data_IF_049357456208
#
_entry.id   IF_049357456208
#
_cell.length_a   1.000
_cell.length_b   1.000
_cell.length_c   1.000
_cell.angle_alpha   90.00
_cell.angle_beta   90.00
_cell.angle_gamma   90.00
#
_symmetry.space_group_name_H-M   'P 1'
#
loop_
_entity.id
_entity.type
_entity.pdbx_description
1 polymer ?
#
# COMPACT_ATOMS: atom_id res chain seq x y z
N UNK A 1 12.71 -13.30 -5.59
CA UNK A 1 13.25 -12.16 -4.70
C UNK A 1 14.08 -11.23 -5.12
N UNK A 2 14.11 -10.26 -4.34
CA UNK A 2 14.62 -8.74 -5.15
C UNK A 2 16.26 -8.74 -4.44
N UNK A 3 16.87 -8.91 -5.49
CA UNK A 3 18.54 -8.58 -5.31
C UNK A 3 19.27 -7.79 -6.07
N UNK A 4 19.66 -6.54 -5.71
CA UNK A 4 19.97 -5.71 -6.52
C UNK A 4 21.20 -5.85 -7.75
N UNK A 5 22.02 -6.69 -7.30
CA UNK A 5 22.73 -7.30 -8.57
C UNK A 5 22.38 -7.76 -9.67
N UNK A 6 21.90 -8.65 -8.91
CA UNK A 6 20.56 -9.21 -9.91
C UNK A 6 19.79 -8.84 -11.38
N UNK A 7 19.30 -7.45 -10.13
CA UNK A 7 18.48 -6.62 -11.05
C UNK A 7 19.37 -5.55 -11.87
N UNK A 8 20.25 -4.91 -11.23
CA UNK A 8 21.12 -4.01 -12.08
C UNK A 8 22.38 -4.29 -12.72
N UNK A 9 22.69 -5.01 -12.50
CA UNK A 9 23.73 -5.81 -13.23
C UNK A 9 23.66 -6.90 -14.18
N UNK A 10 22.90 -7.87 -13.69
CA UNK A 10 22.29 -9.02 -14.87
C UNK A 10 20.87 -9.05 -15.17
N UNK A 11 20.21 -7.12 -15.33
CA UNK A 11 19.40 -6.71 -16.32
C UNK A 11 18.18 -7.55 -15.81
N UNK A 12 18.11 -8.53 -14.71
CA UNK A 12 16.95 -9.27 -14.25
C UNK A 12 15.26 -8.28 -13.56
N UNK A 13 15.26 -7.46 -13.70
CA UNK A 13 14.15 -6.79 -13.78
C UNK A 13 12.84 -6.79 -13.35
N UNK A 14 12.28 -8.26 -14.05
CA UNK A 14 11.19 -9.22 -13.70
C UNK A 14 10.98 -9.24 -12.24
N UNK A 15 12.27 -9.34 -11.29
CA UNK A 15 12.48 -9.27 -9.68
C UNK A 15 11.47 -8.36 -9.57
N UNK A 16 11.88 -7.10 -9.73
CA UNK A 16 10.59 -5.83 -9.10
C UNK A 16 9.19 -6.02 -8.58
N UNK A 17 8.68 -7.26 -9.96
CA UNK A 17 7.46 -7.50 -9.83
C UNK A 17 7.01 -8.94 -9.05
N UNK A 18 7.98 -9.70 -9.57
CA UNK A 18 8.33 -11.06 -8.76
C UNK A 18 7.96 -11.42 -7.70
N UNK A 19 9.10 -10.25 -7.10
CA UNK A 19 9.37 -10.42 -5.49
C UNK A 19 8.66 -10.38 -4.58
N UNK A 20 7.29 -8.82 -4.81
CA UNK A 20 5.88 -9.21 -4.55
C UNK A 20 5.32 -10.40 -4.12
N UNK A 21 5.43 -11.70 -4.52
CA UNK A 21 4.86 -12.74 -4.61
C UNK A 21 5.61 -13.75 -4.06
N UNK A 22 6.75 -13.83 -3.41
CA UNK A 22 7.44 -14.66 -2.99
C UNK A 22 7.99 -13.87 -1.58
N UNK A 23 7.76 -14.73 -0.92
CA UNK A 23 7.85 -15.11 1.36
C UNK A 23 8.44 -15.85 1.96
N UNK A 24 9.50 -15.42 2.44
CA UNK A 24 9.90 -15.88 3.49
C UNK A 24 9.77 -16.71 4.64
N UNK A 25 8.65 -17.68 4.32
CA UNK A 25 8.17 -18.24 5.48
C UNK A 25 6.41 -18.29 5.32
N UNK A 26 5.99 -19.26 6.05
CA UNK A 26 4.13 -19.43 6.01
C UNK A 26 3.61 -18.38 7.03
N UNK A 27 4.82 -17.94 8.15
CA UNK A 27 4.10 -16.67 8.96
C UNK A 27 4.54 -15.29 8.24
N UNK A 28 4.85 -15.31 7.22
CA UNK A 28 5.27 -13.73 6.26
C UNK A 28 4.19 -14.16 5.77
N UNK A 29 4.03 -15.06 4.89
CA UNK A 29 2.66 -15.31 3.79
C UNK A 29 1.83 -14.52 4.82
N UNK A 30 1.08 -15.85 5.85
CA UNK A 30 -0.24 -15.37 6.06
C UNK A 30 -0.86 -13.87 6.79
N UNK A 31 0.38 -13.73 7.58
CA UNK A 31 0.34 -12.14 8.04
C UNK A 31 -0.11 -11.14 6.51
N UNK A 32 0.70 -11.17 5.56
CA UNK A 32 0.41 -10.31 4.68
C UNK A 32 -1.32 -10.69 4.02
N UNK A 33 -1.71 -11.92 3.49
CA UNK A 33 -2.56 -12.39 3.14
C UNK A 33 -3.83 -11.79 4.35
N UNK A 34 -3.92 -11.69 5.70
CA UNK A 34 -4.75 -11.52 6.46
C UNK A 34 -4.79 -9.78 6.37
N UNK A 35 -3.27 -8.64 6.10
CA UNK A 35 -3.30 -7.62 6.12
C UNK A 35 -4.13 -7.32 4.91
N UNK A 36 -3.72 -7.82 3.82
CA UNK A 36 -4.51 -7.21 2.46
C UNK A 36 -5.92 -7.74 2.79
N UNK A 37 -6.34 -8.44 2.53
CA UNK A 37 -7.65 -8.92 2.69
C UNK A 37 -8.24 -8.41 3.03
N UNK A 38 -7.78 -7.32 4.56
CA UNK A 38 -8.81 -6.93 5.48
C UNK A 38 -9.03 -5.63 4.73
N UNK A 39 -7.58 -4.81 4.76
CA UNK A 39 -6.92 -3.22 4.03
C UNK A 39 -7.61 -3.46 2.64
N UNK A 40 -7.20 -4.01 2.01
CA UNK A 40 -7.21 -4.51 0.53
C UNK A 40 -8.80 -4.18 0.04
N UNK A 41 -9.80 -4.88 0.20
CA UNK A 41 -11.29 -4.74 0.43
C UNK A 41 -11.72 -3.48 0.70
N UNK A 42 -11.41 -2.41 1.85
CA UNK A 42 -11.85 -1.03 1.56
C UNK A 42 -10.89 -0.53 0.59
N UNK A 43 -9.92 -0.81 0.06
CA UNK A 43 -9.34 0.49 -0.98
C UNK A 43 -10.17 0.23 -2.27
N UNK A 44 -10.13 -1.69 -2.53
CA UNK A 44 -11.12 -1.61 -4.01
C UNK A 44 -12.51 -1.21 -3.79
N UNK A 45 -13.13 -0.98 -2.86
CA UNK A 45 -14.43 -0.17 -2.43
C UNK A 45 -14.19 1.39 -2.45
N UNK A 46 -13.09 2.23 -2.16
CA UNK A 46 -13.28 2.94 -2.65
C UNK A 46 -12.64 3.53 -3.94
N UNK A 47 -12.11 2.96 -4.94
CA UNK A 47 -11.29 3.07 -6.07
C UNK A 47 -11.83 2.19 -7.22
N UNK A 48 -12.25 1.16 -6.81
CA UNK A 48 -12.85 -0.18 -7.92
C UNK A 48 -11.60 -0.96 -7.94
N UNK A 49 -11.58 -1.82 -8.97
CA UNK A 49 -10.65 -2.61 -9.07
C UNK A 49 -9.74 -2.79 -9.89
N UNK A 50 -9.89 -2.09 -10.68
CA UNK A 50 -8.87 -1.19 -11.73
C UNK A 50 -7.88 -0.18 -11.25
N UNK A 51 -8.26 0.53 -10.55
CA UNK A 51 -7.68 1.07 -9.38
C UNK A 51 -7.11 0.98 -8.47
N UNK A 52 -7.48 -0.22 -7.77
CA UNK A 52 -6.75 -0.69 -6.56
C UNK A 52 -5.75 -1.78 -7.36
N UNK A 53 -5.83 -2.21 -8.17
CA UNK A 53 -4.55 -3.23 -9.49
C UNK A 53 -3.54 -2.33 -9.17
N UNK A 54 -3.63 -1.26 -10.00
CA UNK A 54 -2.67 -0.23 -10.21
C UNK A 54 -2.09 0.22 -9.00
N UNK A 55 -2.83 0.61 -8.26
CA UNK A 55 -2.20 0.99 -6.77
C UNK A 55 -0.87 0.00 -6.40
N UNK A 56 -1.53 -0.94 -5.70
CA UNK A 56 -1.02 -2.76 -5.64
C UNK A 56 0.20 -2.93 -6.52
N UNK A 57 0.39 -3.10 -7.41
CA UNK A 57 1.16 -3.67 -8.64
C UNK A 57 2.57 -2.18 -8.44
N UNK A 58 1.61 -0.63 -8.99
CA UNK A 58 3.07 0.52 -8.70
C UNK A 58 3.80 0.23 -7.50
N UNK A 59 2.73 0.39 -6.67
CA UNK A 59 3.46 0.28 -4.89
C UNK A 59 4.46 -0.87 -4.89
N UNK A 60 4.01 -2.29 -5.30
CA UNK A 60 5.02 -3.42 -5.12
C UNK A 60 6.53 -2.87 -6.00
N UNK A 61 6.10 -3.01 -7.03
CA UNK A 61 7.21 -2.71 -8.36
C UNK A 61 8.15 -1.27 -7.76
N UNK A 62 7.59 -0.24 -7.77
CA UNK A 62 8.22 0.87 -7.38
C UNK A 62 8.99 0.70 -5.50
N UNK A 63 8.45 0.16 -4.74
CA UNK A 63 8.71 -0.23 -3.83
C UNK A 63 10.34 -1.07 -3.86
N UNK A 64 9.90 -1.89 -4.26
CA UNK A 64 11.29 -3.08 -4.84
C UNK A 64 12.43 -2.06 -5.08
N UNK A 65 12.09 -1.16 -6.77
CA UNK A 65 13.00 -0.73 -6.84
C UNK A 65 13.69 0.32 -6.12
N UNK A 66 13.09 0.99 -5.36
CA UNK A 66 13.56 2.11 -4.59
C UNK A 66 14.20 0.96 -3.60
N UNK A 67 14.02 0.18 -2.77
CA UNK A 67 15.14 -0.72 -1.93
C UNK A 67 15.95 -1.27 -2.63
N UNK A 68 15.91 -1.51 -3.89
CA UNK A 68 17.23 -1.86 -4.57
C UNK A 68 18.44 -0.72 -4.91
N UNK A 69 18.02 -0.17 -5.27
CA UNK A 69 19.04 1.37 -5.24
C UNK A 69 19.35 1.53 -3.89
N UNK A 70 18.60 2.01 -3.07
CA UNK A 70 19.10 2.13 -1.49
C UNK A 70 20.32 1.22 -0.71
N UNK A 71 19.84 -0.12 -1.09
CA UNK A 71 20.78 -1.08 -0.78
C UNK A 71 22.01 -1.32 -1.78
N UNK A 72 21.94 -1.00 -2.95
CA UNK A 72 23.02 -0.46 -3.86
C UNK A 72 24.06 0.36 -3.50
N UNK A 73 23.24 1.61 -2.63
CA UNK A 73 23.98 2.93 -2.59
C UNK A 73 24.63 2.64 -0.98
N UNK A 74 24.12 1.12 -0.36
CA UNK A 74 24.94 0.90 1.12
C UNK A 74 25.62 -0.13 0.68
N UNK A 75 25.85 -0.47 -0.13
CA UNK A 75 26.71 -1.81 -0.27
C UNK A 75 26.21 -3.16 0.12
N UNK A 76 24.81 -3.23 0.45
CA UNK A 76 24.15 -4.24 1.04
C UNK A 76 23.98 -5.49 0.31
N UNK A 77 24.39 -6.48 0.29
CA UNK A 77 23.86 -7.38 -0.67
C UNK A 77 22.61 -8.33 0.45
N UNK A 78 21.34 -7.57 0.15
CA UNK A 78 20.40 -8.14 1.48
C UNK A 78 19.31 -8.41 -0.13
N UNK A 79 18.56 -9.59 0.13
CA UNK A 79 17.76 -10.28 -0.64
C UNK A 79 16.21 -10.07 0.40
N UNK A 80 15.38 -8.93 -0.57
CA UNK A 80 13.81 -9.02 -0.51
C UNK A 80 13.20 -9.21 -0.95
N UNK A 81 11.38 -9.40 -0.44
CA UNK A 81 10.63 -9.97 -1.12
C UNK A 81 9.42 -10.12 0.25
N UNK A 82 8.11 -10.07 -0.56
CA UNK A 82 7.13 -9.90 -0.13
C UNK A 82 5.99 -9.08 -0.56
N UNK A 83 5.02 -9.43 -0.37
CA UNK A 83 3.58 -8.43 -0.47
C UNK A 83 4.08 -7.14 0.01
N UNK A 84 4.45 -6.94 0.90
CA UNK A 84 4.64 -5.72 2.49
C UNK A 84 5.03 -4.65 1.30
N UNK A 85 5.85 -4.00 0.70
CA UNK A 85 5.95 -2.69 0.08
C UNK A 85 4.42 -2.39 -0.70
N UNK A 86 3.85 -3.85 -1.57
CA UNK A 86 2.16 -3.45 -2.31
C UNK A 86 1.22 -3.03 -1.18
N UNK A 87 1.38 -3.47 -0.10
CA UNK A 87 0.26 -3.27 1.07
C UNK A 87 0.33 -1.86 2.13
N UNK A 88 2.00 -1.91 2.09
CA UNK A 88 2.30 -0.29 2.30
C UNK A 88 1.57 0.68 1.51
N UNK A 89 1.60 0.35 0.09
CA UNK A 89 1.35 1.19 -1.09
C UNK A 89 -0.55 1.42 -0.72
N UNK A 90 -1.09 0.32 -0.33
CA UNK A 90 -2.46 0.11 -0.23
C UNK A 90 -2.91 1.07 1.23
N UNK A 91 -1.92 1.07 2.13
CA UNK A 91 -2.53 1.93 3.26
C UNK A 91 -1.95 3.17 3.21
N UNK A 92 -0.97 3.54 2.40
CA UNK A 92 -0.90 4.68 2.25
C UNK A 92 -1.86 5.47 1.23
N UNK A 93 -2.81 4.97 -0.14
CA UNK A 93 -3.43 5.21 -0.59
C UNK A 93 -4.86 5.19 0.23
N UNK A 94 -5.33 3.99 1.43
CA UNK A 94 -6.86 4.41 2.34
C UNK A 94 -6.41 5.92 2.77
N UNK A 95 -4.86 5.95 2.92
CA UNK A 95 -4.90 7.17 4.15
C UNK A 95 -5.31 8.49 3.91
N UNK A 96 -4.89 8.45 2.41
CA UNK A 96 -5.16 9.68 2.16
C UNK A 96 -6.85 9.96 1.96
N UNK A 97 -7.28 8.89 1.11
CA UNK A 97 -8.67 8.78 0.50
C UNK A 97 -9.48 9.34 2.64
N UNK A 98 -9.19 8.41 3.51
CA UNK A 98 -9.68 8.74 4.51
C UNK A 98 -10.07 10.35 4.98
N UNK A 99 -8.33 10.72 4.45
CA UNK A 99 -7.99 12.08 5.19
C UNK A 99 -9.22 12.73 4.24
N UNK A 100 -8.90 12.70 2.86
CA UNK A 100 -10.10 13.45 2.10
C UNK A 100 -11.80 13.34 2.44
N UNK A 101 -11.90 11.96 3.22
CA UNK A 101 -13.75 12.06 3.37
C UNK A 101 -13.74 12.03 5.22
N UNK A 102 -13.12 13.48 5.49
CA UNK A 102 -12.92 13.71 6.93
C UNK A 102 -12.30 12.58 8.18
N UNK A 103 -11.59 12.36 7.68
CA UNK A 103 -10.87 10.94 8.94
C UNK A 103 -11.45 10.32 8.70
N UNK A 104 -12.69 9.69 8.51
CA UNK A 104 -13.05 8.61 8.50
C UNK A 104 -13.41 7.96 6.86
N UNK A 105 -13.49 6.57 6.65
CA UNK A 105 -14.39 5.70 5.19
C UNK A 105 -14.67 3.94 5.91
N UNK A 106 -16.26 4.04 5.60
CA UNK A 106 -16.70 2.98 6.37
C UNK A 106 -16.16 2.68 8.33
N UNK A 107 -15.59 1.27 8.24
CA UNK A 107 -14.60 1.50 9.69
C UNK A 107 -13.62 1.97 9.98
N UNK A 108 -12.72 2.21 8.94
CA UNK A 108 -11.71 3.16 8.83
C UNK A 108 -11.45 3.74 9.31
N UNK A 109 -10.64 4.21 10.19
CA UNK A 109 -10.08 6.31 10.54
C UNK A 109 -8.66 6.43 10.10
N UNK A 110 -8.45 7.48 9.93
CA UNK A 110 -6.79 7.97 9.70
C UNK A 110 -5.78 7.66 10.62
N UNK A 111 -6.37 7.54 12.15
CA UNK A 111 -5.48 7.15 12.93
C UNK A 111 -5.24 5.57 13.71
N UNK A 112 -6.30 4.61 13.05
CA UNK A 112 -6.18 3.59 12.64
C UNK A 112 -4.52 2.94 11.98
N UNK A 113 -5.16 3.94 10.58
CA UNK A 113 -3.99 3.63 9.57
C UNK A 113 -2.66 4.32 9.76
N UNK A 114 -2.71 5.26 10.58
CA UNK A 114 -0.76 6.04 10.97
C UNK A 114 -0.39 4.97 11.86
N UNK A 115 -1.10 4.47 13.05
CA UNK A 115 -1.25 3.48 13.74
C UNK A 115 -0.33 2.64 13.46
N UNK A 116 -1.42 1.58 12.51
CA UNK A 116 -0.81 0.71 11.79
C UNK A 116 0.84 0.53 11.32
N UNK A 117 0.98 1.88 9.99
CA UNK A 117 1.82 2.06 9.49
C UNK A 117 2.97 2.21 10.43
N UNK A 118 3.08 3.40 11.13
CA UNK A 118 3.80 3.34 12.25
C UNK A 118 4.18 2.62 13.28
N UNK A 119 3.35 1.60 13.98
CA UNK A 119 3.67 0.70 14.76
C UNK A 119 4.75 -0.74 13.82
N UNK A 120 4.14 -0.65 12.66
CA UNK A 120 4.46 -2.07 11.36
C UNK A 120 6.17 -1.59 10.90
N UNK A 121 6.95 0.06 10.67
CA UNK A 121 7.86 0.10 10.59
C UNK A 121 8.50 0.33 12.22
N UNK A 122 8.05 0.58 13.18
CA UNK A 122 8.61 0.77 14.15
C UNK A 122 9.41 -1.00 14.20
N UNK A 123 8.61 -1.85 14.16
CA UNK A 123 8.98 -3.15 14.12
C UNK A 123 9.73 -3.51 13.69
N UNK A 124 9.64 -2.91 12.19
CA UNK A 124 11.08 -3.16 11.02
C UNK A 124 11.93 -2.63 11.25
N UNK A 125 12.25 -1.58 12.40
CA UNK A 125 13.84 -0.90 12.71
C UNK A 125 14.25 -2.13 13.76
N UNK A 126 13.44 -2.64 14.19
CA UNK A 126 13.41 -3.33 15.63
C UNK A 126 14.00 -4.84 15.39
N UNK A 127 13.66 -5.33 14.02
CA UNK A 127 13.76 -6.67 13.53
C UNK A 127 14.43 -6.20 12.34
N UNK A 128 15.44 -7.86 12.85
CA UNK A 128 16.54 -7.92 11.57
C UNK A 128 15.42 -8.54 10.07
N UNK A 129 16.24 -8.37 9.18
CA UNK A 129 15.57 -8.82 7.69
C UNK A 129 13.95 -8.47 7.24
N UNK A 130 13.40 -6.96 7.49
CA UNK A 130 12.42 -6.57 7.60
C UNK A 130 12.91 -5.37 6.73
N UNK A 131 12.80 -5.22 5.27
CA UNK A 131 13.30 -4.00 4.51
C UNK A 131 12.11 -2.67 4.55
N UNK A 132 12.71 -1.96 5.46
CA UNK A 132 11.79 -0.67 5.83
C UNK A 132 12.15 0.14 4.65
N UNK A 133 12.82 0.30 3.87
CA UNK A 133 12.92 1.05 2.94
C UNK A 133 11.61 1.10 1.65
N UNK A 134 11.58 -0.06 1.65
CA UNK A 134 10.23 -1.07 0.74
C UNK A 134 8.64 -0.14 1.26
N UNK A 135 8.86 -0.83 2.60
CA UNK A 135 7.88 0.14 3.10
C UNK A 135 7.24 1.20 3.17
N UNK A 136 8.32 2.24 3.41
CA UNK A 136 8.23 3.62 3.32
C UNK A 136 8.09 4.10 2.09
N UNK A 137 8.88 3.46 0.74
CA UNK A 137 8.68 3.71 -0.50
C UNK A 137 7.46 3.40 -0.62
N UNK A 138 6.82 2.07 -0.75
CA UNK A 138 5.49 2.08 -0.96
C UNK A 138 4.49 2.39 -0.63
N UNK A 139 4.55 3.00 0.89
CA UNK A 139 3.58 3.95 1.35
C UNK A 139 3.35 5.35 0.79
N UNK A 140 4.45 6.23 0.37
CA UNK A 140 4.34 6.92 -0.10
C UNK A 140 3.64 7.23 -1.87
N UNK A 141 4.31 6.10 -2.44
CA UNK A 141 4.11 5.82 -3.74
C UNK A 141 2.38 5.28 -4.02
N UNK A 142 2.15 4.83 -2.73
CA UNK A 142 0.60 4.70 -3.10
C UNK A 142 -0.08 6.04 -2.33
N UNK A 143 -0.24 6.83 -1.31
CA UNK A 143 -0.58 7.76 -0.61
C UNK A 143 -0.67 9.13 -2.04
N UNK A 144 0.43 9.36 -3.41
CA UNK A 144 0.04 9.41 -4.10
C UNK A 144 -0.47 9.41 -4.93
N UNK A 145 -0.84 8.19 -5.68
CA UNK A 145 -1.84 7.36 -6.59
C UNK A 145 -3.06 7.64 -5.83
N UNK A 146 -3.48 7.05 -4.25
CA UNK A 146 -4.67 7.02 -4.03
C UNK A 146 -4.78 8.93 -3.94
N UNK A 147 -3.83 10.11 -3.94
CA UNK A 147 -4.70 11.01 -4.21
C UNK A 147 -5.01 11.60 -5.36
N UNK A 148 -4.06 11.22 -6.38
CA UNK A 148 -4.86 10.87 -7.84
C UNK A 148 -5.62 10.40 -8.15
N UNK A 149 -5.52 9.12 -8.00
CA UNK A 149 -7.09 8.66 -8.28
C UNK A 149 -8.57 8.52 -7.86
N UNK A 150 -8.49 8.89 -6.69
CA UNK A 150 -9.33 9.17 -5.95
C UNK A 150 -10.37 10.14 -6.52
N UNK A 151 -11.29 10.37 -6.66
CA UNK A 151 -12.25 10.96 -6.92
C UNK A 151 -13.51 11.13 -5.68
N UNK A 152 -13.48 12.12 -4.72
CA UNK A 152 -14.92 12.09 -3.61
C UNK A 152 -16.22 12.09 -4.57
N UNK A 153 -16.77 11.13 -4.01
CA UNK A 153 -18.18 11.27 -4.80
C UNK A 153 -19.35 12.60 -3.72
N UNK A 154 -19.38 13.09 -4.39
CA UNK A 154 -20.47 14.30 -4.18
C UNK A 154 -21.87 13.41 -3.45
N UNK A 155 -22.06 12.68 -2.60
CA UNK A 155 -23.68 12.82 -2.59
C UNK A 155 -24.64 14.08 -2.96
N UNK A 156 -25.18 13.80 -4.12
CA UNK A 156 -26.25 14.84 -3.74
C UNK A 156 -26.95 14.95 -3.03
N UNK A 157 -27.18 15.46 -2.04
CA UNK A 157 -28.38 15.66 -1.61
C UNK A 157 -29.99 15.76 -1.92
N UNK A 158 -29.84 14.43 -1.90
CA UNK A 158 -31.59 14.60 -2.63
C UNK A 158 -32.67 14.82 -1.61
N UNK A 159 -33.10 16.46 -2.38
CA UNK A 159 -34.05 16.97 -2.04
C UNK A 159 -35.21 16.03 -1.30
N UNK A 160 -35.34 16.19 -0.18
CA UNK A 160 -36.95 16.06 0.42
C UNK A 160 -37.34 17.27 0.58
N UNK A 161 -38.14 17.34 -0.75
CA UNK A 161 -39.05 18.22 -0.72
C UNK A 161 -40.08 17.47 -0.92
N UNK A 162 -40.75 16.66 -0.72
CA UNK A 162 -41.66 15.71 -0.68
C UNK A 162 -42.40 15.68 0.55
N UNK A 163 -42.94 16.19 1.42
CA UNK A 163 -43.71 16.08 2.45
C UNK A 163 -44.06 17.65 3.17
N UNK A 164 -44.43 18.55 2.21
CA UNK A 164 -45.20 19.67 3.35
C UNK A 164 -46.25 20.34 1.73
N UNK A 165 -46.95 20.05 1.47
CA UNK A 165 -48.30 20.64 1.06
C UNK A 165 -49.29 19.84 0.42
N UNK A 166 -50.25 19.07 1.13
CA UNK A 166 -51.47 19.16 1.03
C UNK A 166 -52.52 18.74 2.46
N UNK A 167 -52.94 19.92 2.92
CA UNK A 167 -53.95 20.22 3.34
C UNK A 167 -54.90 21.33 2.48
#
# INVERSE_FOLDING_TARGET
>A
ASFWPAIIEEHEYYRLLTCTFIHFGISHLLNNMLVLAYIGDNLERALGKIKYLIVYLAAGVGSSAVSAVWSMMKDEYSVSGGASGAIFGVVGALLVIVIRNRGQLEDLNSRQLMLFAGFSIYHGVMSAGIDNMAHISGFVIGALLGGLLYRRKRYRKQNTKRAAGTW
#
